data_IF_923122939542
#
_entry.id   IF_923122939542
#
_cell.length_a   1.000
_cell.length_b   1.000
_cell.length_c   1.000
_cell.angle_alpha   90.00
_cell.angle_beta   90.00
_cell.angle_gamma   90.00
#
_symmetry.space_group_name_H-M   'P 1'
#
loop_
_entity.id
_entity.type
_entity.pdbx_description
1 polymer ?
#
# COMPACT_ATOMS: atom_id res chain seq x y z
N UNK A 1 -7.80 7.53 -21.16
CA UNK A 1 -6.60 8.45 -20.70
C UNK A 1 -5.53 7.91 -20.30
N UNK A 2 -4.41 7.51 -20.78
CA UNK A 2 -3.17 6.80 -20.01
C UNK A 2 -2.90 7.85 -19.07
N UNK A 3 -2.09 7.47 -18.05
CA UNK A 3 -0.92 7.42 -17.80
C UNK A 3 -0.31 5.97 -16.99
N UNK A 4 0.89 6.33 -18.04
CA UNK A 4 1.61 5.07 -17.49
C UNK A 4 2.35 5.06 -16.34
N UNK A 5 2.19 3.99 -15.55
CA UNK A 5 3.36 3.53 -14.65
C UNK A 5 4.84 3.45 -14.36
N UNK A 6 5.09 4.56 -15.47
CA UNK A 6 6.88 4.82 -15.88
C UNK A 6 7.43 5.69 -15.02
N UNK A 7 7.68 4.86 -13.91
CA UNK A 7 8.40 5.76 -12.80
C UNK A 7 10.09 5.47 -13.55
N UNK A 8 10.75 6.03 -13.96
CA UNK A 8 12.28 6.03 -14.25
C UNK A 8 13.12 6.22 -12.77
N UNK A 9 14.22 5.42 -13.16
CA UNK A 9 15.16 5.42 -11.83
C UNK A 9 15.80 6.69 -11.51
N UNK A 10 14.62 7.72 -11.04
CA UNK A 10 15.41 8.69 -10.44
C UNK A 10 14.23 9.20 -8.98
N UNK A 11 14.85 9.49 -8.02
CA UNK A 11 15.00 9.37 -6.94
C UNK A 11 13.07 9.83 -6.42
N UNK A 12 12.48 8.56 -6.13
CA UNK A 12 11.09 8.24 -5.67
C UNK A 12 10.95 9.41 -4.74
N UNK A 13 10.76 10.96 -4.80
CA UNK A 13 10.90 11.53 -3.66
C UNK A 13 9.50 11.05 -2.80
N UNK A 14 9.13 11.62 -1.95
CA UNK A 14 8.13 11.03 -0.84
C UNK A 14 7.05 11.63 -1.04
N UNK A 15 6.30 12.53 -2.32
CA UNK A 15 5.35 12.79 -2.79
C UNK A 15 4.55 12.17 -3.78
N UNK A 16 5.45 11.50 -4.25
CA UNK A 16 5.09 10.75 -5.59
C UNK A 16 5.12 9.02 -4.24
N UNK A 17 6.23 8.60 -3.49
CA UNK A 17 5.33 7.67 -2.57
C UNK A 17 3.87 7.95 -1.87
N UNK A 18 3.50 9.22 -1.49
CA UNK A 18 2.65 9.13 -0.55
C UNK A 18 0.43 8.97 -1.89
N UNK A 19 1.28 9.25 -2.86
CA UNK A 19 0.45 9.56 -4.35
C UNK A 19 0.02 7.99 -4.65
N UNK A 20 1.19 7.42 -4.26
CA UNK A 20 0.97 5.42 -5.14
C UNK A 20 0.77 4.77 -3.95
N UNK A 21 0.63 5.07 -2.59
CA UNK A 21 0.23 4.13 -1.25
C UNK A 21 -1.30 4.95 -1.46
N UNK A 22 -1.47 6.14 -1.44
CA UNK A 22 -3.07 6.80 -1.33
C UNK A 22 -4.04 5.98 -2.17
N UNK A 23 -3.41 5.85 -4.07
CA UNK A 23 -4.06 4.99 -4.88
C UNK A 23 -4.29 3.02 -4.37
N UNK A 24 -2.66 2.97 -3.90
CA UNK A 24 -3.36 1.20 -3.50
C UNK A 24 -4.35 1.42 -2.34
N UNK A 25 -4.69 2.14 -1.37
CA UNK A 25 -5.46 2.19 -0.39
C UNK A 25 -7.07 1.98 -0.93
N UNK A 26 -6.97 3.11 -1.88
CA UNK A 26 -8.08 3.63 -2.71
C UNK A 26 -8.73 2.19 -3.75
N UNK A 27 -7.59 1.76 -4.19
CA UNK A 27 -8.04 0.07 -5.17
C UNK A 27 -8.49 -0.91 -3.75
N UNK A 28 -7.69 -0.70 -2.47
CA UNK A 28 -8.03 -1.96 -1.63
C UNK A 28 -9.86 -1.22 -1.25
N UNK A 29 -9.63 0.16 -1.09
CA UNK A 29 -11.09 0.28 -0.63
C UNK A 29 -11.99 -0.48 -1.61
N UNK A 30 -11.95 -0.25 -3.00
CA UNK A 30 -13.06 -0.71 -3.60
C UNK A 30 -13.41 -1.89 -3.90
N UNK A 31 -11.98 -3.09 -3.63
CA UNK A 31 -12.73 -4.04 -4.31
C UNK A 31 -13.30 -4.55 -2.95
N UNK A 32 -12.83 -4.21 -1.61
CA UNK A 32 -13.06 -4.63 -0.28
C UNK A 32 -14.79 -4.27 -0.21
N UNK A 33 -15.04 -3.37 -0.71
CA UNK A 33 -16.85 -2.71 -0.59
C UNK A 33 -17.76 -3.60 -1.57
N UNK A 34 -16.61 -3.94 -2.81
CA UNK A 34 -17.63 -4.71 -3.60
C UNK A 34 -17.83 -6.39 -3.15
N UNK A 35 -17.26 -6.24 -2.10
CA UNK A 35 -17.67 -7.81 -1.18
C UNK A 35 -18.50 -7.81 -0.16
N UNK A 36 -19.21 -8.86 -0.25
CA UNK A 36 -20.16 -8.81 1.08
C UNK A 36 -19.62 -8.52 2.28
N UNK A 37 -18.72 -9.12 2.38
CA UNK A 37 -17.67 -8.38 4.04
C UNK A 37 -16.30 -8.28 3.80
N UNK A 38 -15.72 -7.34 4.33
CA UNK A 38 -13.92 -7.14 3.88
C UNK A 38 -13.48 -7.99 5.48
N UNK A 39 -12.72 -9.13 4.97
CA UNK A 39 -11.64 -10.11 6.28
C UNK A 39 -11.07 -8.62 7.04
N UNK A 40 -11.34 -8.39 8.57
CA UNK A 40 -10.61 -7.60 9.30
C UNK A 40 -9.48 -7.11 9.58
N UNK A 41 -8.24 -8.54 8.76
CA UNK A 41 -7.20 -8.46 8.57
C UNK A 41 -7.05 -7.25 7.40
N UNK A 42 -7.71 -7.22 6.62
CA UNK A 42 -7.35 -6.13 5.31
C UNK A 42 -8.17 -4.84 5.78
N UNK A 43 -8.93 -4.76 6.83
CA UNK A 43 -9.49 -3.33 7.31
C UNK A 43 -7.98 -3.05 7.96
N UNK A 44 -7.60 -3.98 8.78
CA UNK A 44 -6.63 -3.48 10.07
C UNK A 44 -5.34 -2.83 9.00
N UNK A 45 -4.99 -3.57 7.88
CA UNK A 45 -3.70 -3.39 6.76
C UNK A 45 -4.52 -2.11 6.59
N UNK A 46 -5.24 -1.30 5.91
CA UNK A 46 -5.94 -0.19 5.40
C UNK A 46 -5.85 0.98 6.34
N UNK A 47 -6.07 0.67 7.95
CA UNK A 47 -5.80 1.71 8.79
C UNK A 47 -4.42 2.05 8.88
N UNK A 48 -3.38 0.75 8.83
CA UNK A 48 -2.08 1.01 9.30
C UNK A 48 -1.36 1.51 8.13
N UNK A 49 -1.85 1.42 6.57
CA UNK A 49 -1.60 2.61 5.46
C UNK A 49 -1.88 3.86 5.44
N UNK A 50 -3.44 4.27 6.12
CA UNK A 50 -3.81 5.62 6.21
C UNK A 50 -2.99 5.91 7.17
N UNK A 51 -2.26 5.32 8.47
CA UNK A 51 -1.63 6.12 9.67
C UNK A 51 -0.26 6.51 9.15
N UNK A 52 0.16 5.41 7.90
CA UNK A 52 1.67 5.53 7.56
C UNK A 52 1.20 7.05 6.62
N UNK A 53 0.45 6.86 5.88
CA UNK A 53 0.46 8.23 4.56
C UNK A 53 0.19 9.83 5.49
N UNK A 54 -0.42 9.52 7.40
CA UNK A 54 0.37 10.50 7.93
C UNK A 54 1.14 11.30 8.49
N UNK A 55 2.14 9.73 8.90
CA UNK A 55 3.44 10.03 9.34
C UNK A 55 4.37 10.43 8.07
N UNK A 56 3.85 9.88 7.04
CA UNK A 56 5.14 10.71 5.88
C UNK A 56 4.46 11.70 5.37
N UNK A 57 2.85 12.27 5.82
CA UNK A 57 3.57 13.54 5.30
C UNK A 57 4.05 14.66 6.11
N UNK A 58 3.92 14.29 7.57
CA UNK A 58 4.77 14.75 8.11
C UNK A 58 6.26 15.23 8.62
N UNK A 59 6.69 13.89 8.14
CA UNK A 59 7.86 13.85 7.91
C UNK A 59 8.45 14.77 6.25
N UNK A 60 7.25 14.71 5.01
CA UNK A 60 7.87 15.56 3.98
C UNK A 60 7.59 16.94 4.15
N UNK A 61 6.75 17.38 5.16
CA UNK A 61 6.50 18.93 5.86
C UNK A 61 8.13 19.12 6.44
N UNK A 62 8.79 18.50 7.58
CA UNK A 62 9.96 18.17 8.34
C UNK A 62 11.05 18.37 7.79
N UNK A 63 11.26 17.55 6.70
CA UNK A 63 11.94 17.62 5.84
C UNK A 63 13.09 18.76 5.59
N UNK A 64 14.24 19.15 5.66
CA UNK A 64 15.11 20.30 5.18
C UNK A 64 15.35 19.51 3.27
N UNK A 65 15.67 20.59 2.76
CA UNK A 65 15.33 20.49 1.12
C UNK A 65 16.75 19.71 0.90
N UNK A 66 17.56 19.40 1.95
CA UNK A 66 18.80 18.80 1.85
C UNK A 66 18.84 17.27 1.30
N UNK A 67 19.45 16.36 0.50
CA UNK A 67 19.42 14.85 0.31
C UNK A 67 20.38 14.38 1.55
N UNK A 68 19.45 14.13 2.41
CA UNK A 68 19.91 13.45 3.48
C UNK A 68 19.93 11.54 3.47
N UNK A 69 20.82 11.17 4.11
CA UNK A 69 20.81 9.20 3.38
C UNK A 69 19.86 8.83 4.41
N UNK A 70 19.22 9.35 5.68
CA UNK A 70 18.09 9.20 6.23
C UNK A 70 17.16 8.72 5.58
N UNK A 71 16.33 10.40 4.44
CA UNK A 71 15.74 10.36 4.02
C UNK A 71 15.82 8.98 2.86
N UNK A 72 16.78 8.68 2.18
CA UNK A 72 16.91 8.02 1.37
C UNK A 72 16.17 6.53 1.53
N UNK A 73 16.83 6.10 2.89
CA UNK A 73 16.05 4.98 3.63
C UNK A 73 15.14 4.85 3.99
N UNK A 74 14.49 6.25 4.50
CA UNK A 74 13.00 6.62 4.60
C UNK A 74 11.83 5.91 3.24
N UNK A 75 12.56 6.53 2.28
CA UNK A 75 12.18 6.54 0.84
C UNK A 75 11.84 4.73 0.55
N UNK A 76 13.12 4.55 0.48
CA UNK A 76 13.42 2.98 0.12
C UNK A 76 12.58 2.04 0.93
N UNK A 77 12.32 2.23 2.18
CA UNK A 77 11.18 1.46 3.33
C UNK A 77 9.30 1.61 2.68
N UNK A 78 9.35 3.13 2.32
CA UNK A 78 8.31 3.34 1.71
C UNK A 78 7.70 2.91 0.37
N UNK A 79 8.98 3.03 -0.38
CA UNK A 79 8.82 2.07 -1.82
C UNK A 79 8.28 0.41 -1.20
N UNK A 80 9.22 0.11 -0.95
CA UNK A 80 8.78 -1.58 -0.31
C UNK A 80 7.26 -1.49 -0.01
N UNK A 81 6.70 -0.74 0.93
CA UNK A 81 5.10 -0.53 1.11
C UNK A 81 4.61 -0.43 0.02
N UNK A 82 4.70 -0.13 -0.94
CA UNK A 82 4.10 0.52 -2.70
C UNK A 82 4.43 -0.52 -2.87
N UNK A 83 5.53 -1.33 -3.33
CA UNK A 83 5.50 -2.58 -3.91
C UNK A 83 4.67 -3.73 -3.30
N UNK A 84 4.35 -3.83 -2.12
CA UNK A 84 3.67 -5.23 -1.42
C UNK A 84 2.14 -4.58 -1.41
N UNK A 85 1.74 -3.48 -1.46
CA UNK A 85 0.23 -2.94 -1.97
C UNK A 85 -0.35 -3.19 -2.66
N UNK A 86 0.93 -2.99 -3.76
CA UNK A 86 0.50 -3.21 -5.36
C UNK A 86 0.08 -5.13 -5.30
N UNK A 87 1.23 -5.38 -4.76
CA UNK A 87 0.82 -7.21 -4.80
C UNK A 87 -0.29 -7.81 -4.54
N UNK A 88 -0.62 -6.90 -3.24
CA UNK A 88 -2.10 -7.04 -2.74
C UNK A 88 -3.37 -7.12 -3.42
N UNK A 89 -3.03 -5.95 -3.68
CA UNK A 89 -4.21 -5.52 -5.11
C UNK A 89 -4.52 -6.32 -5.88
N UNK A 90 -3.05 -6.64 -6.55
CA UNK A 90 -3.41 -7.45 -7.83
C UNK A 90 -3.60 -9.07 -7.60
N UNK A 91 -3.47 -9.51 -6.36
CA UNK A 91 -4.09 -10.77 -5.64
C UNK A 91 -5.57 -10.77 -5.42
N UNK A 92 -5.98 -9.60 -4.58
CA UNK A 92 -7.71 -9.22 -4.24
C UNK A 92 -8.01 -9.83 -5.92
N UNK A 93 -7.82 -8.27 -6.72
CA UNK A 93 -8.77 -8.41 -8.13
C UNK A 93 -8.73 -9.61 -8.81
N UNK A 94 -7.43 -10.07 -8.96
CA UNK A 94 -7.91 -11.35 -9.41
C UNK A 94 -8.35 -12.26 -8.77
N UNK A 95 -8.61 -12.65 -7.73
CA UNK A 95 -9.23 -13.29 -6.98
C UNK A 95 -11.07 -12.71 -7.26
N UNK A 96 -11.09 -11.36 -7.61
CA UNK A 96 -11.93 -10.62 -7.12
C UNK A 96 -13.18 -11.24 -9.00
N UNK A 97 -12.07 -10.96 -10.43
CA UNK A 97 -12.37 -11.08 -11.70
C UNK A 97 -12.73 -12.69 -11.63
N UNK A 98 -12.37 -13.60 -11.22
CA UNK A 98 -12.67 -15.07 -11.30
C UNK A 98 -13.70 -15.17 -10.87
N UNK A 99 -14.53 -14.96 -10.25
CA UNK A 99 -16.26 -14.99 -9.70
C UNK A 99 -17.14 -14.35 -10.30
N UNK A 100 -17.22 -13.82 -11.29
CA UNK A 100 -18.16 -13.05 -12.60
C UNK A 100 -19.28 -13.84 -12.53
N UNK A 101 -18.99 -15.21 -12.56
CA UNK A 101 -20.12 -16.48 -12.76
C UNK A 101 -20.83 -16.83 -11.87
N UNK A 102 -20.81 -16.61 -10.50
CA UNK A 102 -21.62 -17.27 -9.55
C UNK A 102 -21.64 -16.69 -7.78
N UNK A 103 -22.20 -15.88 -7.51
CA UNK A 103 -22.48 -15.46 -6.02
C UNK A 103 -21.91 -16.63 -5.12
N UNK A 104 -20.58 -15.83 -4.51
CA UNK A 104 -20.34 -15.76 -3.15
C UNK A 104 -18.82 -14.98 -3.06
N UNK A 105 -18.78 -13.52 -3.11
CA UNK A 105 -17.79 -13.10 -2.78
C UNK A 105 -16.62 -13.70 -1.61
N UNK A 106 -16.03 -14.62 -2.42
CA UNK A 106 -14.73 -15.30 -1.30
C UNK A 106 -13.78 -14.34 -1.54
N UNK A 107 -13.06 -13.36 -1.31
CA UNK A 107 -12.21 -12.63 -1.10
C UNK A 107 -11.20 -13.57 -0.32
N UNK A 108 -11.76 -14.20 1.26
CA UNK A 108 -11.40 -15.53 1.72
C UNK A 108 -11.23 -16.67 0.85
N UNK A 109 -11.77 -16.90 0.11
CA UNK A 109 -11.38 -18.22 -0.94
C UNK A 109 -9.41 -18.32 -0.96
N UNK A 110 -9.05 -17.21 -1.20
CA UNK A 110 -7.50 -17.46 -1.67
C UNK A 110 -7.03 -17.49 -0.57
N UNK A 111 -6.02 -17.93 0.61
CA UNK A 111 -5.60 -17.93 1.38
C UNK A 111 -4.56 -17.11 1.02
N UNK A 112 -3.49 -17.48 -0.19
CA UNK A 112 -2.41 -16.33 -0.76
C UNK A 112 -2.80 -14.98 -0.08
N UNK A 113 -3.64 -14.22 0.04
CA UNK A 113 -3.75 -12.66 -0.12
C UNK A 113 -2.81 -12.59 1.79
N UNK A 114 -3.40 -13.62 2.76
CA UNK A 114 -3.27 -13.38 4.04
C UNK A 114 -1.39 -13.22 4.43
N UNK A 115 -0.72 -14.08 3.54
CA UNK A 115 0.84 -14.05 3.99
C UNK A 115 1.04 -12.56 3.40
N UNK A 116 0.49 -11.91 1.89
CA UNK A 116 1.14 -10.93 1.38
C UNK A 116 0.50 -9.80 2.52
N UNK A 117 -0.45 -9.69 3.21
CA UNK A 117 -0.70 -8.86 4.22
C UNK A 117 -0.07 -8.81 5.57
N UNK A 118 0.47 -10.20 6.23
CA UNK A 118 1.38 -9.78 7.40
C UNK A 118 2.50 -9.37 6.48
N UNK A 119 2.95 -9.71 5.14
CA UNK A 119 4.33 -9.10 4.59
C UNK A 119 4.33 -7.46 4.62
N UNK A 120 3.00 -7.13 4.21
CA UNK A 120 2.49 -5.57 4.15
C UNK A 120 2.56 -5.05 5.50
N UNK A 121 2.15 -5.58 6.39
CA UNK A 121 2.49 -5.19 7.39
C UNK A 121 3.34 -4.91 8.20
N UNK A 122 4.54 -5.79 8.29
CA UNK A 122 5.56 -6.00 8.86
C UNK A 122 6.49 -4.23 8.11
N UNK A 123 6.67 -4.57 6.49
CA UNK A 123 6.76 -3.16 6.03
C UNK A 123 6.35 -2.45 6.38
N UNK A 124 5.18 -1.81 6.40
CA UNK A 124 4.42 -0.78 6.77
C UNK A 124 5.07 0.22 8.33
N UNK A 125 5.48 -1.21 9.33
CA UNK A 125 6.01 -1.17 10.79
C UNK A 125 7.33 -0.70 10.42
N UNK A 126 8.04 -1.07 10.07
CA UNK A 126 9.42 -1.12 9.45
C UNK A 126 9.37 0.44 8.78
N UNK A 127 8.92 0.94 7.79
CA UNK A 127 8.72 2.11 7.31
C UNK A 127 8.30 3.26 8.40
N UNK A 128 7.13 2.97 9.42
CA UNK A 128 6.93 3.77 10.47
C UNK A 128 7.77 4.25 11.12
N UNK A 129 8.71 3.26 11.48
CA UNK A 129 10.14 3.46 12.75
C UNK A 129 11.01 3.98 11.77
N UNK A 130 11.19 3.91 10.68
CA UNK A 130 11.95 4.55 10.10
C UNK A 130 11.76 6.30 10.15
N UNK A 131 10.80 6.36 9.61
CA UNK A 131 9.92 7.94 9.55
C UNK A 131 10.08 9.24 10.56
N UNK A 132 10.24 8.30 12.19
CA UNK A 132 10.26 8.63 13.49
C UNK A 132 11.38 8.75 14.20
N UNK A 133 12.41 7.28 13.41
CA UNK A 133 13.69 7.48 14.24
C UNK A 133 14.20 9.40 13.46
#
# INVERSE_FOLDING_TARGET
>A
MAEAFGIAAGAVGFVSLLVQITSGINKLRAITNSAEAAPDEIQSVMRELDFLVHVMQEANDKAPSQIDPLLQHCQTSCDQVVRDLDALNKILETGSKRNAKGKVSRILAFRHWKENVEDLRRDIQGAKLNLIM
#
